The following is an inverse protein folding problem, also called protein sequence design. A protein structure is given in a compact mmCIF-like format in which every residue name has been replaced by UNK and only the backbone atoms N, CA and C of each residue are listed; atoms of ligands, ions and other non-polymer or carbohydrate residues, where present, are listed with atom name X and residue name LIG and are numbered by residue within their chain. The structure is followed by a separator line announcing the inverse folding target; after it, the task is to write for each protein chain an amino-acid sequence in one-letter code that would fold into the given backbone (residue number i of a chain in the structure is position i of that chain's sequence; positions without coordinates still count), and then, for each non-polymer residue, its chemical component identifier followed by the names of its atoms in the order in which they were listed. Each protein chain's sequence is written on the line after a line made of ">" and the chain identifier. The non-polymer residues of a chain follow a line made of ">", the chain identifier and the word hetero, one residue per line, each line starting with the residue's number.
data_IF_858822259673
#
_entry.id   IF_858822259673
#
_cell.length_a   1.000
_cell.length_b   1.000
_cell.length_c   1.000
_cell.angle_alpha   90.00
_cell.angle_beta   90.00
_cell.angle_gamma   90.00
#
_symmetry.space_group_name_H-M   'P 1'
#
loop_
_entity.id
_entity.type
_entity.pdbx_description
1 polymer ?
#
# COMPACT_ATOMS: atom_id res chain seq x y z
N UNK A 1 74.91 -18.45 -54.21
CA UNK A 1 73.73 -18.31 -55.03
C UNK A 1 72.63 -18.41 -54.28
N UNK A 2 71.93 -16.80 -54.40
CA UNK A 2 70.88 -16.82 -55.74
C UNK A 2 70.04 -17.61 -55.29
N UNK A 3 68.38 -16.57 -55.34
CA UNK A 3 68.19 -15.49 -55.98
C UNK A 3 67.01 -14.86 -54.91
N UNK A 4 66.94 -13.70 -55.89
CA UNK A 4 66.30 -13.10 -54.61
C UNK A 4 64.59 -13.09 -55.28
N UNK A 5 63.46 -11.61 -54.67
CA UNK A 5 62.31 -11.72 -55.47
C UNK A 5 61.09 -12.47 -54.99
N UNK A 6 59.96 -11.85 -54.24
CA UNK A 6 58.97 -11.92 -54.75
C UNK A 6 58.30 -10.65 -53.78
N UNK A 7 57.66 -9.55 -54.25
CA UNK A 7 57.81 -8.03 -53.57
C UNK A 7 56.62 -8.19 -54.13
N UNK A 8 55.33 -7.83 -53.12
CA UNK A 8 53.87 -7.34 -53.34
C UNK A 8 53.71 -5.83 -51.73
N UNK A 9 52.76 -4.95 -52.10
CA UNK A 9 53.52 -3.68 -51.92
C UNK A 9 53.08 -2.88 -50.07
N UNK A 10 54.09 -1.74 -50.01
CA UNK A 10 53.93 -1.01 -49.55
C UNK A 10 53.01 -0.01 -49.91
N UNK A 11 52.36 0.59 -48.57
CA UNK A 11 51.44 2.07 -48.85
C UNK A 11 49.74 2.06 -48.42
N UNK A 12 49.33 1.60 -47.58
CA UNK A 12 48.37 2.17 -46.52
C UNK A 12 48.27 3.89 -46.71
N UNK A 13 48.25 4.51 -47.84
CA UNK A 13 47.90 6.15 -47.68
C UNK A 13 46.80 6.19 -46.96
N UNK A 14 46.54 6.10 -45.35
CA UNK A 14 45.94 7.34 -44.79
C UNK A 14 45.95 8.73 -45.73
N UNK A 15 44.68 9.21 -46.56
CA UNK A 15 44.59 10.26 -47.07
C UNK A 15 44.09 11.27 -45.96
N UNK A 16 44.66 12.34 -45.45
CA UNK A 16 44.75 13.45 -44.34
C UNK A 16 42.95 13.98 -44.90
N UNK A 17 42.26 13.80 -44.12
CA UNK A 17 40.86 14.33 -44.47
C UNK A 17 41.54 16.17 -44.54
N UNK A 18 40.84 16.84 -45.10
CA UNK A 18 41.52 18.36 -46.15
C UNK A 18 40.75 19.07 -44.77
N UNK A 19 42.24 19.39 -43.95
CA UNK A 19 42.07 20.26 -42.26
C UNK A 19 41.73 21.82 -43.46
N UNK A 20 40.52 22.33 -42.70
CA UNK A 20 40.14 23.47 -43.35
C UNK A 20 41.08 24.46 -43.09
N UNK A 21 42.11 25.18 -44.20
CA UNK A 21 42.70 26.08 -43.80
C UNK A 21 42.87 27.27 -43.40
N UNK A 22 43.59 27.84 -42.23
CA UNK A 22 42.88 28.81 -41.36
C UNK A 22 42.30 30.05 -42.35
N UNK A 23 41.28 30.34 -42.48
CA UNK A 23 41.02 32.03 -43.07
C UNK A 23 41.89 33.33 -42.43
N UNK A 24 42.58 33.65 -43.49
CA UNK A 24 43.36 34.92 -42.86
C UNK A 24 42.56 36.20 -42.28
N UNK A 25 42.48 36.82 -41.50
CA UNK A 25 41.45 37.81 -41.33
C UNK A 25 41.36 38.95 -42.23
N UNK A 26 40.24 39.22 -42.74
CA UNK A 26 39.89 40.60 -43.12
C UNK A 26 39.20 41.46 -43.03
N UNK A 27 40.02 42.56 -42.69
CA UNK A 27 39.08 43.58 -41.86
C UNK A 27 37.62 44.28 -42.86
N UNK A 28 36.18 44.44 -42.26
CA UNK A 28 35.59 45.11 -43.03
C UNK A 28 35.92 46.29 -43.31
N UNK A 29 35.46 46.71 -45.00
CA UNK A 29 35.83 47.68 -45.58
C UNK A 29 35.17 48.78 -45.38
N UNK A 30 33.96 48.93 -45.19
CA UNK A 30 32.51 49.63 -44.68
C UNK A 30 32.18 49.01 -43.56
N UNK A 31 31.09 50.38 -43.01
CA UNK A 31 30.39 50.56 -41.97
C UNK A 31 29.21 49.18 -42.46
N UNK A 32 28.77 48.80 -44.01
CA UNK A 32 28.06 48.15 -44.14
C UNK A 32 28.08 46.82 -44.39
N UNK A 33 29.63 46.68 -44.70
CA UNK A 33 30.06 45.23 -44.39
C UNK A 33 30.45 44.77 -43.16
N UNK A 34 30.66 45.90 -41.61
CA UNK A 34 30.49 45.00 -40.63
C UNK A 34 29.32 45.12 -40.10
N UNK A 35 28.50 46.09 -40.53
CA UNK A 35 27.21 45.57 -40.13
C UNK A 35 26.18 44.31 -40.60
N UNK A 36 26.67 43.72 -41.57
CA UNK A 36 26.39 42.39 -42.01
C UNK A 36 27.22 41.82 -41.60
N UNK A 37 28.39 41.56 -41.16
CA UNK A 37 29.38 40.60 -40.63
C UNK A 37 28.13 40.33 -39.08
N UNK A 38 28.33 41.47 -37.88
CA UNK A 38 27.64 41.31 -37.32
C UNK A 38 26.08 40.75 -37.27
N UNK A 39 25.18 41.01 -38.06
CA UNK A 39 23.83 41.10 -38.14
C UNK A 39 23.69 39.33 -38.33
N UNK A 40 24.94 38.90 -39.61
CA UNK A 40 25.19 37.26 -40.22
C UNK A 40 25.36 36.63 -38.98
N UNK A 41 26.16 37.02 -37.62
CA UNK A 41 26.82 36.18 -36.86
C UNK A 41 25.46 36.13 -35.35
N UNK A 42 24.67 37.15 -35.81
CA UNK A 42 23.39 37.41 -34.61
C UNK A 42 22.60 36.65 -34.99
N UNK A 43 21.98 36.59 -36.30
CA UNK A 43 21.15 35.46 -36.92
C UNK A 43 21.29 34.00 -36.72
N UNK A 44 22.75 33.38 -36.73
CA UNK A 44 23.51 31.75 -36.33
C UNK A 44 23.23 32.18 -35.14
N UNK A 45 23.54 32.94 -34.17
CA UNK A 45 23.52 32.69 -32.87
C UNK A 45 21.92 32.54 -32.20
N UNK A 46 20.81 33.04 -33.36
CA UNK A 46 19.38 33.48 -33.12
C UNK A 46 18.85 31.91 -33.14
N UNK A 47 19.41 31.94 -34.69
CA UNK A 47 18.30 30.38 -34.91
C UNK A 47 19.34 29.33 -34.28
N UNK A 48 19.92 28.39 -33.89
CA UNK A 48 20.94 27.73 -32.96
C UNK A 48 19.84 27.40 -31.69
N UNK A 49 18.61 28.43 -31.68
CA UNK A 49 18.06 28.45 -30.39
C UNK A 49 16.69 28.60 -30.68
N UNK A 50 16.48 29.01 -32.08
CA UNK A 50 15.09 29.00 -32.13
C UNK A 50 13.78 27.81 -31.80
N UNK A 51 14.37 26.75 -31.37
CA UNK A 51 13.37 25.54 -30.81
C UNK A 51 13.11 25.64 -29.30
N UNK A 52 14.23 26.83 -28.39
CA UNK A 52 14.69 26.59 -27.30
C UNK A 52 13.07 26.52 -26.31
N UNK A 53 12.57 27.72 -26.98
CA UNK A 53 11.22 28.09 -26.20
C UNK A 53 9.87 27.23 -26.44
N UNK A 54 10.22 26.54 -27.35
CA UNK A 54 9.73 25.53 -27.74
C UNK A 54 9.65 24.21 -26.74
N UNK A 55 10.53 23.91 -26.22
CA UNK A 55 11.74 22.88 -25.47
C UNK A 55 11.30 23.02 -24.04
N UNK A 56 11.40 24.41 -23.78
CA UNK A 56 11.16 24.80 -22.40
C UNK A 56 9.18 24.74 -22.51
N UNK A 57 8.57 25.56 -23.13
CA UNK A 57 6.99 25.13 -23.77
C UNK A 57 6.65 23.55 -23.09
N UNK A 58 7.20 22.84 -23.71
CA UNK A 58 7.10 21.41 -24.03
C UNK A 58 7.23 20.91 -22.63
N UNK A 59 9.18 20.83 -21.89
CA UNK A 59 9.21 20.76 -20.72
C UNK A 59 8.14 21.08 -19.36
N UNK A 60 7.79 22.21 -19.31
CA UNK A 60 7.43 22.66 -18.64
C UNK A 60 5.61 21.83 -18.64
N UNK A 61 4.54 21.82 -19.96
CA UNK A 61 3.82 21.24 -19.54
C UNK A 61 4.00 19.28 -19.55
N UNK A 62 5.07 19.16 -19.66
CA UNK A 62 5.49 17.21 -19.44
C UNK A 62 5.63 17.64 -17.72
N UNK A 63 6.18 18.40 -17.42
CA UNK A 63 6.15 18.70 -15.78
C UNK A 63 5.19 18.59 -14.97
N UNK A 64 3.95 19.58 -15.58
CA UNK A 64 2.95 19.62 -15.18
C UNK A 64 1.98 18.12 -15.06
N UNK A 65 1.92 17.92 -16.55
CA UNK A 65 1.53 16.61 -16.58
C UNK A 65 1.88 14.98 -16.02
N UNK A 66 3.01 15.33 -15.56
CA UNK A 66 3.58 14.37 -14.69
C UNK A 66 3.00 14.40 -13.80
N UNK A 67 2.81 15.63 -13.12
CA UNK A 67 2.53 16.33 -11.14
C UNK A 67 0.92 15.66 -11.39
N UNK A 68 0.24 16.08 -12.06
CA UNK A 68 -1.06 15.93 -12.42
C UNK A 68 -1.54 14.33 -12.74
N UNK A 69 -0.84 13.37 -13.14
CA UNK A 69 -0.92 12.05 -13.61
C UNK A 69 -0.75 11.77 -11.86
N UNK A 70 0.43 11.88 -11.30
CA UNK A 70 1.15 11.13 -10.00
C UNK A 70 0.13 11.48 -9.05
N UNK A 71 -0.67 12.61 -8.94
CA UNK A 71 -1.97 12.80 -8.07
C UNK A 71 -3.19 12.06 -8.30
N UNK A 72 -3.44 11.72 -9.31
CA UNK A 72 -4.56 10.91 -9.92
C UNK A 72 -4.48 9.67 -10.02
N UNK A 73 -3.32 9.55 -10.21
CA UNK A 73 -2.99 7.82 -9.83
C UNK A 73 -2.80 7.61 -8.07
N UNK A 74 -2.35 8.44 -7.00
CA UNK A 74 -2.72 8.55 -6.09
C UNK A 74 -3.83 8.59 -5.48
N UNK A 75 -4.90 9.25 -6.04
CA UNK A 75 -6.40 9.45 -5.55
C UNK A 75 -7.31 8.30 -5.69
N UNK A 76 -6.55 7.46 -6.98
CA UNK A 76 -6.86 6.39 -7.64
C UNK A 76 -6.79 4.94 -6.86
N UNK A 77 -5.43 4.63 -6.42
CA UNK A 77 -4.99 4.02 -5.64
C UNK A 77 -5.80 3.90 -3.84
N UNK A 78 -5.66 5.26 -3.60
CA UNK A 78 -6.26 5.23 -2.42
C UNK A 78 -8.28 5.02 -2.30
N UNK A 79 -9.05 5.14 -3.70
CA UNK A 79 -9.88 4.85 -3.64
C UNK A 79 -10.17 3.69 -3.74
N UNK A 80 -9.27 2.70 -4.55
CA UNK A 80 -9.40 1.43 -4.98
C UNK A 80 -8.58 0.79 -3.68
N UNK A 81 -8.30 1.01 -2.86
CA UNK A 81 -7.93 0.20 -1.47
C UNK A 81 -8.67 0.31 -0.38
N UNK A 82 -9.43 1.82 -0.35
CA UNK A 82 -10.73 2.22 0.43
C UNK A 82 -11.57 0.85 0.11
N UNK A 83 -12.20 0.77 -1.13
CA UNK A 83 -13.19 -0.35 -1.73
C UNK A 83 -12.52 -1.56 -1.38
N UNK A 84 -11.26 -1.50 -1.85
CA UNK A 84 -11.01 -3.31 -1.37
C UNK A 84 -11.33 -3.82 0.01
N UNK A 85 -10.94 -2.76 0.78
CA UNK A 85 -10.61 -2.89 2.60
C UNK A 85 -12.64 -2.63 2.52
N UNK A 86 -13.54 -2.07 1.93
CA UNK A 86 -14.57 -2.03 2.22
C UNK A 86 -15.43 -3.59 1.40
N UNK A 87 -14.78 -3.71 0.56
CA UNK A 87 -15.32 -5.12 0.08
C UNK A 87 -14.60 -6.85 0.91
N UNK A 88 -13.67 -6.57 1.18
CA UNK A 88 -12.89 -7.74 2.55
C UNK A 88 -13.98 -7.22 3.28
N UNK A 89 -14.42 -6.47 4.13
CA UNK A 89 -15.48 -6.66 5.61
C UNK A 89 -16.72 -6.77 5.09
N UNK A 90 -17.42 -6.96 4.22
CA UNK A 90 -18.46 -6.94 3.38
C UNK A 90 -17.84 -8.64 3.31
N UNK A 91 -17.69 -8.93 2.20
CA UNK A 91 -17.04 -10.84 2.48
C UNK A 91 -17.06 -11.25 3.74
N UNK A 92 -16.28 -10.56 4.69
CA UNK A 92 -15.97 -11.54 5.90
C UNK A 92 -17.32 -11.61 6.57
N UNK A 93 -18.02 -10.28 6.09
CA UNK A 93 -19.49 -10.67 7.33
C UNK A 93 -20.20 -11.45 6.89
N UNK A 94 -20.62 -11.60 5.70
CA UNK A 94 -20.96 -12.18 4.73
C UNK A 94 -20.67 -13.98 5.07
N UNK A 95 -19.32 -14.01 4.73
CA UNK A 95 -18.88 -15.27 5.30
C UNK A 95 -19.62 -15.56 7.02
N UNK A 96 -19.19 -14.55 7.66
CA UNK A 96 -19.81 -14.84 9.16
C UNK A 96 -21.00 -15.53 9.56
N UNK A 97 -21.72 -14.31 9.03
CA UNK A 97 -23.10 -14.75 8.89
C UNK A 97 -23.72 -15.87 8.06
N UNK A 98 -23.07 -16.57 6.95
CA UNK A 98 -23.08 -18.01 6.52
C UNK A 98 -22.84 -18.93 7.33
N UNK A 99 -21.84 -18.81 8.06
CA UNK A 99 -21.19 -20.24 8.92
C UNK A 99 -22.25 -19.78 10.33
N UNK A 100 -22.54 -18.58 10.60
CA UNK A 100 -23.29 -18.90 11.73
C UNK A 100 -24.60 -19.48 11.75
N UNK A 101 -25.51 -19.19 10.42
CA UNK A 101 -26.38 -19.58 9.92
C UNK A 101 -26.38 -21.43 9.70
N UNK A 102 -25.08 -21.99 9.18
CA UNK A 102 -24.79 -22.76 8.77
C UNK A 102 -24.26 -23.80 10.50
N UNK A 103 -23.93 -23.32 11.46
CA UNK A 103 -23.39 -24.08 12.57
C UNK A 103 -24.39 -23.96 13.92
N UNK A 104 -25.11 -22.81 13.33
CA UNK A 104 -26.55 -22.64 14.54
C UNK A 104 -25.73 -21.64 16.05
N UNK A 105 -24.44 -20.73 15.91
CA UNK A 105 -24.24 -20.14 16.51
C UNK A 105 -24.07 -18.40 15.97
N UNK A 106 -24.45 -17.55 17.12
CA UNK A 106 -24.60 -16.55 16.96
C UNK A 106 -23.58 -15.35 16.48
N UNK A 107 -23.43 -14.90 15.21
CA UNK A 107 -22.82 -14.13 14.17
C UNK A 107 -22.22 -12.91 14.89
N UNK A 108 -22.63 -12.26 16.19
CA UNK A 108 -22.15 -11.61 16.78
C UNK A 108 -20.66 -12.01 17.45
N UNK A 109 -20.73 -13.56 17.65
CA UNK A 109 -19.64 -13.83 18.92
C UNK A 109 -18.73 -14.35 17.67
N UNK A 110 -18.83 -14.87 15.93
CA UNK A 110 -17.85 -15.15 15.33
C UNK A 110 -16.83 -13.80 14.78
N UNK A 111 -15.37 -14.58 14.95
CA UNK A 111 -14.39 -13.39 14.46
C UNK A 111 -13.54 -14.03 13.27
N UNK A 112 -12.85 -13.75 12.44
CA UNK A 112 -12.42 -13.85 11.15
C UNK A 112 -12.45 -13.12 10.04
N UNK A 113 -10.96 -12.98 9.40
CA UNK A 113 -11.14 -12.42 8.09
C UNK A 113 -11.63 -13.96 6.78
N UNK A 114 -11.38 -14.60 7.13
CA UNK A 114 -11.23 -15.84 6.27
C UNK A 114 -12.22 -16.85 6.88
N UNK A 115 -12.54 -17.74 5.56
CA UNK A 115 -13.88 -18.87 6.22
C UNK A 115 -13.61 -19.92 7.09
N UNK A 116 -11.91 -20.42 7.07
CA UNK A 116 -11.18 -21.23 8.08
C UNK A 116 -11.29 -20.61 9.41
N UNK A 117 -10.97 -19.40 9.70
CA UNK A 117 -10.76 -19.06 11.04
C UNK A 117 -12.28 -19.18 11.41
N UNK A 118 -13.12 -18.32 10.46
CA UNK A 118 -14.62 -18.15 11.15
C UNK A 118 -15.23 -19.74 11.26
N UNK A 119 -14.52 -20.51 10.86
CA UNK A 119 -15.52 -22.02 11.08
C UNK A 119 -14.75 -22.39 12.46
N UNK A 120 -13.25 -22.29 12.68
CA UNK A 120 -12.45 -22.80 13.88
C UNK A 120 -13.45 -22.13 15.12
N UNK A 121 -13.67 -20.98 14.92
CA UNK A 121 -14.57 -19.65 15.82
C UNK A 121 -15.52 -20.56 16.36
N UNK A 122 -16.78 -20.76 15.10
CA UNK A 122 -18.11 -21.55 15.57
C UNK A 122 -17.44 -23.05 16.11
N UNK A 123 -16.82 -23.93 15.59
CA UNK A 123 -16.18 -24.84 16.23
C UNK A 123 -15.72 -25.51 18.14
N UNK A 124 -15.12 -24.00 17.98
CA UNK A 124 -14.93 -23.64 19.59
C UNK A 124 -15.76 -23.40 20.25
N UNK A 125 -16.63 -22.49 19.88
CA UNK A 125 -18.09 -22.00 20.69
C UNK A 125 -19.14 -23.14 20.78
N UNK A 126 -18.97 -23.85 19.95
CA UNK A 126 -20.21 -25.29 20.00
C UNK A 126 -19.67 -25.85 21.16
N UNK A 127 -18.01 -26.58 20.87
CA UNK A 127 -17.41 -27.19 22.14
C UNK A 127 -17.55 -26.43 23.59
N UNK A 128 -17.29 -24.96 23.60
CA UNK A 128 -17.83 -24.56 24.68
C UNK A 128 -19.11 -24.92 25.34
N UNK A 129 -20.23 -24.71 24.60
CA UNK A 129 -21.38 -24.85 25.25
C UNK A 129 -21.78 -26.33 25.46
N UNK A 130 -20.88 -27.37 24.32
CA UNK A 130 -20.97 -28.68 25.22
C UNK A 130 -20.32 -29.16 26.54
N UNK A 131 -19.67 -28.19 26.98
CA UNK A 131 -19.18 -28.80 28.33
C UNK A 131 -19.84 -27.46 29.39
N UNK A 132 -21.00 -27.61 29.62
CA UNK A 132 -21.73 -26.80 30.81
C UNK A 132 -20.98 -27.82 31.43
N UNK A 133 -20.10 -27.63 33.12
CA UNK A 133 -19.67 -27.82 34.15
C UNK A 133 -21.13 -27.89 34.88
N UNK A 134 -21.35 -29.27 34.97
CA UNK A 134 -22.55 -29.66 35.92
C UNK A 134 -21.50 -29.32 37.46
N UNK A 135 -21.98 -28.59 37.95
CA UNK A 135 -21.73 -28.00 39.37
C UNK A 135 -21.96 -29.08 40.21
N UNK A 136 -21.60 -29.70 41.39
CA UNK A 136 -21.60 -30.41 42.36
C UNK A 136 -23.11 -29.90 43.00
N UNK A 137 -24.12 -30.60 42.88
CA UNK A 137 -25.25 -30.38 43.67
C UNK A 137 -25.51 -30.57 45.05
N UNK A 138 -25.08 -29.75 46.36
CA UNK A 138 -24.99 -29.83 47.52
C UNK A 138 -26.37 -29.93 47.92
N UNK A 139 -26.80 -31.09 48.32
CA UNK A 139 -27.97 -31.39 48.74
C UNK A 139 -28.87 -30.55 49.76
N UNK A 140 -28.29 -29.56 50.78
CA UNK A 140 -28.44 -28.43 51.35
C UNK A 140 -28.62 -27.19 50.87
N UNK A 141 -28.53 -26.75 49.65
CA UNK A 141 -28.17 -25.83 48.81
C UNK A 141 -29.78 -24.55 48.67
N UNK A 142 -30.33 -24.15 49.06
CA UNK A 142 -31.91 -24.05 49.13
C UNK A 142 -32.71 -24.15 49.86
N UNK A 143 -32.45 -25.14 51.21
CA UNK A 143 -33.36 -25.59 52.54
C UNK A 143 -33.19 -24.56 53.14
N UNK A 144 -34.35 -23.46 53.52
CA UNK A 144 -34.15 -22.95 54.74
C UNK A 144 -34.59 -23.57 55.84
N UNK A 145 -34.24 -23.43 57.14
CA UNK A 145 -34.36 -23.91 58.19
C UNK A 145 -35.67 -23.59 58.46
N UNK A 146 -36.81 -25.56 58.47
CA UNK A 146 -37.67 -25.87 58.97
C UNK A 146 -37.83 -25.16 60.65
N UNK A 147 -39.07 -23.96 60.17
CA UNK A 147 -39.23 -24.28 61.67
C UNK A 147 -39.33 -24.58 62.99
N UNK A 148 -38.52 -24.22 63.61
CA UNK A 148 -38.13 -25.85 65.15
C UNK A 148 -39.65 -25.27 65.50
N UNK A 149 -40.68 -26.05 64.86
CA UNK A 149 -42.10 -26.74 65.83
C UNK A 149 -41.75 -27.45 66.27
N UNK A 150 -42.11 -27.00 68.08
CA UNK A 150 -42.05 -27.92 69.30
C UNK A 150 -40.77 -28.80 69.76
N UNK A 151 -39.70 -27.88 70.23
CA UNK A 151 -38.49 -28.10 71.00
C UNK A 151 -39.07 -28.60 72.32
N UNK A 152 -39.55 -29.40 72.91
CA UNK A 152 -39.55 -29.52 74.34
C UNK A 152 -38.86 -29.15 75.31
N UNK A 153 -37.21 -28.73 75.20
CA UNK A 153 -36.51 -27.88 76.09
C UNK A 153 -36.79 -26.29 75.97
N UNK A 154 -37.27 -26.10 74.98
CA UNK A 154 -37.94 -24.75 74.52
C UNK A 154 -38.96 -24.40 75.28
N UNK A 155 -39.93 -25.07 75.48
CA UNK A 155 -40.89 -25.15 76.90
C UNK A 155 -40.45 -25.18 78.46
N UNK A 156 -39.40 -26.27 78.60
CA UNK A 156 -39.04 -26.05 79.74
C UNK A 156 -38.30 -24.56 80.00
N UNK A 157 -37.27 -24.27 79.33
CA UNK A 157 -36.88 -22.94 79.58
C UNK A 157 -37.61 -21.85 79.85
N UNK A 158 -39.11 -21.85 79.13
CA UNK A 158 -40.29 -20.72 78.95
C UNK A 158 -40.65 -20.99 80.56
N UNK A 159 -40.81 -21.80 81.29
CA UNK A 159 -41.66 -22.62 82.30
C UNK A 159 -40.13 -21.88 83.21
N UNK A 160 -39.03 -22.38 82.91
CA UNK A 160 -37.44 -21.96 84.52
C UNK A 160 -37.38 -20.51 84.19
N UNK A 161 -37.10 -19.48 83.59
CA UNK A 161 -37.12 -18.57 83.19
C UNK A 161 -38.15 -17.27 83.20
N UNK A 162 -39.41 -17.65 82.72
CA UNK A 162 -40.09 -16.74 82.29
C UNK A 162 -41.39 -16.02 83.02
N UNK A 163 -41.38 -15.94 84.23
CA UNK A 163 -42.13 -15.80 85.25
C UNK A 163 -42.04 -14.65 86.41
N UNK A 164 -42.22 -13.47 85.98
CA UNK A 164 -41.84 -12.28 86.40
C UNK A 164 -43.38 -11.31 86.25
#
# INVERSE_FOLDING_TARGET
>A
MGDTNNTAPAGESTEPLPQPEPKAFVPPATQEDLDRIVGQRLARERDKYADYEELKAKAEQFTKLEEANKTELQKATERAEQLAKENATLQATALRASVAAAKGVPENLLSGGTREEIEAAADALLAFRGTKQTAPVVPAQGKTPSKITDDPTRETARKLFGNN
#
